data_IF_933828589978
#
_entry.id   IF_933828589978
#
_cell.length_a   1.000
_cell.length_b   1.000
_cell.length_c   1.000
_cell.angle_alpha   90.00
_cell.angle_beta   90.00
_cell.angle_gamma   90.00
#
_symmetry.space_group_name_H-M   'P 1'
#
loop_
_entity.id
_entity.type
_entity.pdbx_description
1 polymer ?
#
# COMPACT_ATOMS: atom_id res chain seq x y z
N UNK A 1 -6.72 15.28 -18.61
CA UNK A 1 -5.15 14.56 -18.53
C UNK A 1 -5.13 14.19 -19.73
N UNK A 2 -5.92 14.07 -20.68
CA UNK A 2 -5.72 13.73 -22.60
C UNK A 2 -5.40 14.82 -23.24
N UNK A 3 -5.81 16.24 -22.73
CA UNK A 3 -5.83 17.33 -23.07
C UNK A 3 -4.64 18.13 -23.12
N UNK A 4 -3.74 17.68 -21.74
CA UNK A 4 -2.64 17.53 -21.44
C UNK A 4 -1.96 17.08 -22.19
N UNK A 5 -1.86 15.29 -22.47
CA UNK A 5 -0.94 14.83 -23.03
C UNK A 5 -0.61 15.42 -24.51
N UNK A 6 -1.85 16.09 -25.17
CA UNK A 6 -1.50 16.59 -26.36
C UNK A 6 -1.03 18.07 -26.48
N UNK A 7 -0.58 18.47 -25.20
CA UNK A 7 -0.09 20.12 -25.31
C UNK A 7 1.20 19.80 -24.85
N UNK A 8 1.92 18.69 -23.94
CA UNK A 8 2.99 18.46 -23.50
C UNK A 8 2.97 17.08 -22.70
N UNK A 9 3.02 16.12 -23.69
CA UNK A 9 2.98 14.67 -22.95
C UNK A 9 4.38 13.84 -22.34
N UNK A 10 5.55 14.40 -22.76
CA UNK A 10 6.32 14.42 -22.05
C UNK A 10 7.03 15.07 -20.16
N UNK A 11 6.21 15.77 -20.27
CA UNK A 11 6.32 16.80 -18.46
C UNK A 11 5.14 16.56 -18.07
N UNK A 12 3.84 15.57 -18.80
CA UNK A 12 3.02 14.56 -17.78
C UNK A 12 3.44 13.78 -17.42
N UNK A 13 4.20 13.05 -18.56
CA UNK A 13 5.02 11.54 -18.01
C UNK A 13 6.51 11.64 -16.68
N UNK A 14 6.58 12.74 -16.97
CA UNK A 14 7.91 13.06 -15.85
C UNK A 14 6.68 13.62 -14.46
N UNK A 15 5.66 14.07 -14.54
CA UNK A 15 5.18 14.33 -13.67
C UNK A 15 4.27 13.21 -12.66
N UNK A 16 3.98 12.40 -13.76
CA UNK A 16 3.09 11.14 -13.56
C UNK A 16 4.40 9.86 -12.84
N UNK A 17 5.67 9.79 -13.01
CA UNK A 17 6.74 9.87 -12.06
C UNK A 17 7.02 10.19 -11.21
N UNK A 18 7.38 11.52 -11.30
CA UNK A 18 7.82 12.15 -9.41
C UNK A 18 6.16 11.86 -8.70
N UNK A 19 5.11 11.58 -9.05
CA UNK A 19 4.06 11.62 -8.23
C UNK A 19 4.43 10.18 -7.50
N UNK A 20 4.82 9.31 -8.45
CA UNK A 20 4.65 8.17 -7.87
C UNK A 20 6.28 7.75 -6.84
N UNK A 21 6.86 8.03 -7.48
CA UNK A 21 8.59 7.85 -6.79
C UNK A 21 8.26 8.50 -5.54
N UNK A 22 7.47 10.35 -5.10
CA UNK A 22 7.64 10.73 -4.05
C UNK A 22 6.44 10.02 -3.34
N UNK A 23 5.88 9.64 -3.64
CA UNK A 23 4.23 8.52 -2.99
C UNK A 23 3.30 9.60 -2.78
N UNK A 24 2.96 10.59 -3.58
CA UNK A 24 1.90 12.11 -3.65
C UNK A 24 1.04 11.73 -3.27
N UNK A 25 0.68 10.48 -4.27
CA UNK A 25 -0.77 10.31 -4.82
C UNK A 25 -1.58 8.79 -3.25
N UNK A 26 -2.71 9.47 -3.39
CA UNK A 26 -3.56 9.19 -2.00
C UNK A 26 -3.92 7.68 -2.76
N UNK A 27 -3.95 7.20 -3.82
CA UNK A 27 -4.61 6.17 -4.60
C UNK A 27 -3.30 5.74 -5.89
N UNK A 28 -2.23 4.68 -5.88
CA UNK A 28 -1.90 4.51 -7.19
C UNK A 28 -2.78 4.53 -8.55
N UNK A 29 -4.34 4.38 -8.44
CA UNK A 29 -4.86 3.60 -9.81
C UNK A 29 -4.57 4.84 -10.47
N UNK A 30 -4.76 5.82 -10.27
CA UNK A 30 -5.37 7.69 -10.94
C UNK A 30 -3.74 7.42 -11.39
N UNK A 31 -2.19 7.28 -10.74
CA UNK A 31 -0.93 7.57 -11.71
C UNK A 31 -0.66 6.62 -12.54
N UNK A 32 -1.59 5.41 -12.39
CA UNK A 32 -1.34 3.84 -13.43
C UNK A 32 -2.34 4.12 -14.64
N UNK A 33 -3.54 5.13 -14.19
CA UNK A 33 -4.22 5.21 -15.46
C UNK A 33 -3.90 6.01 -15.96
N UNK A 34 -3.23 7.66 -15.47
CA UNK A 34 -2.93 8.41 -16.61
C UNK A 34 -1.63 7.80 -17.11
N UNK A 35 -0.62 7.11 -16.39
CA UNK A 35 0.51 6.65 -17.39
C UNK A 35 -0.13 5.61 -18.57
N UNK A 36 -1.41 4.95 -18.43
CA UNK A 36 -1.98 3.84 -19.37
C UNK A 36 -2.42 4.95 -20.36
N UNK A 37 -2.95 6.47 -20.25
CA UNK A 37 -3.39 7.14 -21.21
C UNK A 37 -1.70 7.90 -22.28
N UNK A 38 -0.93 7.95 -21.43
CA UNK A 38 0.42 8.58 -22.10
C UNK A 38 0.29 7.28 -22.75
N UNK A 39 1.26 5.84 -22.47
CA UNK A 39 1.07 4.53 -23.49
C UNK A 39 0.21 4.42 -24.52
N UNK A 40 -0.98 5.05 -24.34
CA UNK A 40 -1.51 4.88 -25.52
C UNK A 40 -1.90 6.37 -26.66
N UNK A 41 -1.40 7.24 -26.06
CA UNK A 41 -1.56 8.18 -26.78
C UNK A 41 -0.75 8.32 -28.48
N UNK A 42 -1.23 8.95 -29.59
CA UNK A 42 -0.96 8.93 -30.60
C UNK A 42 0.60 9.30 -31.03
N UNK A 43 1.10 10.18 -29.82
CA UNK A 43 2.48 11.12 -29.85
C UNK A 43 3.49 9.67 -29.88
N UNK A 44 4.54 9.75 -30.57
CA UNK A 44 5.51 8.02 -30.49
C UNK A 44 6.56 8.63 -29.61
N UNK A 45 6.97 10.16 -28.66
CA UNK A 45 7.84 10.45 -28.03
C UNK A 45 7.17 10.43 -26.48
N UNK A 46 6.18 10.91 -26.56
CA UNK A 46 5.54 10.36 -25.24
C UNK A 46 4.74 8.89 -25.03
N UNK A 47 4.75 8.00 -26.00
CA UNK A 47 4.79 6.97 -25.67
C UNK A 47 5.70 6.22 -25.31
N UNK A 48 7.04 6.86 -25.83
CA UNK A 48 8.06 5.42 -25.63
C UNK A 48 8.81 6.00 -24.07
N UNK A 49 8.46 7.44 -24.01
CA UNK A 49 8.57 8.28 -22.25
C UNK A 49 7.65 7.40 -21.31
N UNK A 50 6.84 7.35 -21.63
CA UNK A 50 6.10 6.54 -20.77
C UNK A 50 6.33 5.08 -20.61
N UNK A 51 6.95 4.30 -21.51
CA UNK A 51 7.33 3.22 -21.13
C UNK A 51 8.82 3.22 -20.63
N UNK A 52 9.53 3.88 -20.65
CA UNK A 52 10.73 3.89 -20.06
C UNK A 52 10.50 4.18 -18.48
N UNK A 53 9.98 4.93 -17.91
CA UNK A 53 9.27 5.21 -16.68
C UNK A 53 7.83 4.25 -16.06
N UNK A 54 7.52 3.35 -16.64
CA UNK A 54 6.86 1.82 -16.41
C UNK A 54 7.90 1.43 -15.44
N UNK A 55 9.40 1.16 -14.83
CA UNK A 55 9.37 0.37 -13.76
C UNK A 55 9.06 1.08 -12.03
N UNK A 56 9.24 2.77 -12.56
CA UNK A 56 9.51 3.88 -11.58
C UNK A 56 8.16 4.26 -11.48
N UNK A 57 7.38 3.75 -12.02
CA UNK A 57 5.85 4.00 -11.49
C UNK A 57 4.83 2.69 -11.14
N UNK A 58 5.04 1.55 -11.92
CA UNK A 58 4.82 0.54 -11.57
C UNK A 58 5.79 -0.42 -10.62
N UNK A 59 5.85 0.15 -9.35
CA UNK A 59 7.02 -0.49 -7.91
C UNK A 59 6.56 -1.47 -7.74
N UNK A 60 5.65 -2.27 -7.94
CA UNK A 60 5.25 -3.55 -7.63
C UNK A 60 4.15 -4.20 -8.25
N UNK A 61 4.77 -5.47 -8.12
CA UNK A 61 3.18 -6.67 -9.16
C UNK A 61 2.13 -6.09 -9.51
N UNK A 62 1.29 -5.35 -8.74
CA UNK A 62 -0.20 -5.13 -8.51
C UNK A 62 -0.29 -3.66 -8.98
N UNK A 63 0.66 -3.31 -9.37
CA UNK A 63 0.49 -1.67 -9.61
C UNK A 63 0.60 -2.31 -11.62
N UNK A 64 1.79 -3.56 -11.64
CA UNK A 64 1.68 -3.60 -13.07
C UNK A 64 0.58 -4.15 -13.82
N UNK A 65 -0.22 -5.18 -12.68
CA UNK A 65 -1.22 -5.46 -13.32
C UNK A 65 -2.04 -4.59 -13.63
N UNK A 66 -2.53 -3.64 -12.69
CA UNK A 66 -3.65 -2.81 -12.80
C UNK A 66 -2.77 -1.45 -13.99
N UNK A 67 -2.20 -1.34 -14.34
CA UNK A 67 -1.59 -0.80 -15.24
C UNK A 67 -1.96 -1.20 -16.84
N UNK A 68 -1.35 -2.76 -17.01
CA UNK A 68 -2.17 -3.40 -18.06
C UNK A 68 -3.43 -3.73 -18.74
N UNK A 69 -4.33 -3.79 -17.22
CA UNK A 69 -5.91 -3.58 -17.57
C UNK A 69 -5.90 -2.42 -18.11
N UNK A 70 -5.76 -1.25 -17.51
CA UNK A 70 -5.79 0.34 -17.93
C UNK A 70 -5.73 0.51 -18.85
N UNK A 71 -4.30 -0.06 -19.57
CA UNK A 71 -4.14 -0.11 -20.73
C UNK A 71 -4.52 -0.67 -21.56
N UNK A 72 -5.32 -2.23 -21.58
CA UNK A 72 -6.10 -2.66 -22.28
C UNK A 72 -7.78 -2.04 -22.87
N UNK A 73 -8.14 -1.45 -21.44
CA UNK A 73 -9.41 -0.22 -21.67
C UNK A 73 -9.68 0.78 -22.01
N UNK A 74 -8.48 1.49 -22.33
CA UNK A 74 -7.71 2.44 -22.92
C UNK A 74 -7.71 2.18 -24.25
N UNK A 75 -7.39 0.98 -24.82
CA UNK A 75 -6.78 0.95 -26.48
C UNK A 75 -8.09 0.74 -27.17
N UNK A 76 -8.73 2.04 -27.68
CA UNK A 76 -9.71 2.38 -29.15
C UNK A 76 -9.32 1.48 -29.77
N UNK A 77 -7.97 0.99 -30.81
CA UNK A 77 -7.83 0.09 -31.24
C UNK A 77 -7.73 -1.31 -31.70
N UNK A 78 -8.65 -1.63 -30.64
CA UNK A 78 -8.89 -3.04 -30.57
C UNK A 78 -8.01 -4.07 -29.78
N UNK A 79 -8.35 -5.26 -29.87
CA UNK A 79 -7.94 -6.25 -28.77
C UNK A 79 -6.79 -6.77 -28.68
N UNK A 80 -5.62 -6.56 -27.75
CA UNK A 80 -4.35 -7.11 -27.97
C UNK A 80 -3.36 -5.89 -27.49
N UNK A 81 -2.12 -6.40 -26.86
CA UNK A 81 -1.07 -5.63 -26.53
C UNK A 81 -0.03 -4.62 -27.58
N UNK A 82 -0.28 -5.02 -29.00
CA UNK A 82 0.98 -4.48 -29.45
C UNK A 82 2.16 -4.79 -29.11
N UNK A 83 3.31 -4.17 -30.20
CA UNK A 83 5.18 -4.10 -30.22
C UNK A 83 5.50 -3.49 -29.22
N UNK A 84 4.74 -2.56 -28.86
CA UNK A 84 5.62 -1.26 -27.58
C UNK A 84 4.91 -1.42 -26.68
N UNK A 85 3.90 -1.86 -26.56
CA UNK A 85 3.46 -2.03 -24.57
C UNK A 85 4.12 -3.53 -24.34
N UNK A 86 4.01 -4.74 -25.17
CA UNK A 86 5.22 -5.53 -24.97
C UNK A 86 6.39 -5.82 -24.60
N UNK A 87 6.86 -4.59 -25.14
CA UNK A 87 8.57 -4.21 -24.97
C UNK A 87 8.40 -3.59 -23.94
N UNK A 88 8.15 -2.83 -23.23
CA UNK A 88 7.77 -2.20 -22.38
C UNK A 88 7.03 -2.65 -20.76
N UNK A 89 6.57 -3.27 -20.86
CA UNK A 89 6.38 -4.88 -20.01
C UNK A 89 7.79 -5.56 -19.73
N UNK A 90 7.83 -5.97 -20.66
CA UNK A 90 9.21 -7.28 -20.76
C UNK A 90 10.45 -6.31 -20.08
N UNK A 91 10.37 -4.83 -20.64
CA UNK A 91 11.43 -4.13 -19.66
C UNK A 91 11.19 -3.48 -18.30
N UNK A 92 10.04 -3.94 -17.66
CA UNK A 92 9.49 -3.32 -16.62
C UNK A 92 10.31 -4.93 -15.53
N UNK A 93 9.91 -6.11 -16.04
CA UNK A 93 10.50 -7.27 -15.79
C UNK A 93 12.12 -7.57 -15.42
N UNK A 94 12.40 -6.71 -16.69
CA UNK A 94 14.17 -6.98 -16.74
C UNK A 94 14.85 -5.52 -16.04
N UNK A 95 14.03 -4.71 -15.70
CA UNK A 95 14.45 -3.93 -14.42
C UNK A 95 14.38 -4.14 -13.15
N UNK A 96 13.62 -5.04 -12.99
CA UNK A 96 13.92 -5.48 -11.36
C UNK A 96 14.54 -6.73 -11.12
N UNK A 97 15.86 -6.46 -10.43
CA UNK A 97 16.44 -7.18 -9.85
C UNK A 97 16.55 -7.38 -8.57
N UNK A 98 15.23 -7.04 -8.07
CA UNK A 98 15.07 -7.46 -6.69
C UNK A 98 13.59 -8.41 -6.74
N UNK A 99 14.22 -10.32 -6.85
CA UNK A 99 13.21 -11.44 -7.09
C UNK A 99 12.11 -11.38 -5.51
N UNK A 100 12.29 -10.82 -4.58
CA UNK A 100 11.81 -10.65 -3.40
C UNK A 100 10.31 -9.72 -4.43
N UNK A 101 10.19 -9.52 -4.89
CA UNK A 101 8.73 -8.52 -6.05
C UNK A 101 8.41 -9.44 -6.90
N UNK A 102 9.40 -10.25 -7.73
CA UNK A 102 8.65 -11.62 -8.40
C UNK A 102 8.06 -12.82 -7.54
N UNK A 103 8.80 -12.88 -6.38
CA UNK A 103 8.21 -14.13 -5.54
C UNK A 103 6.11 -13.10 -5.03
N UNK A 104 5.76 -12.24 -4.91
CA UNK A 104 4.81 -11.30 -5.00
C UNK A 104 3.78 -11.51 -5.63
N UNK A 105 4.02 -11.94 -6.89
CA UNK A 105 3.19 -12.30 -8.12
C UNK A 105 2.56 -13.51 -7.47
N UNK A 106 1.17 -12.95 -6.34
CA UNK A 106 0.72 -14.07 -5.97
C UNK A 106 -0.27 -14.44 -6.90
N UNK A 107 -0.06 -16.08 -7.52
CA UNK A 107 -1.18 -16.25 -8.02
C UNK A 107 -2.31 -16.41 -8.74
N UNK A 108 -1.93 -15.04 -9.69
CA UNK A 108 -2.50 -15.21 -10.65
C UNK A 108 -1.70 -15.57 -11.85
N UNK A 109 -1.93 -17.45 -11.42
CA UNK A 109 -1.77 -18.20 -12.88
C UNK A 109 -1.77 -16.99 -14.47
N UNK A 110 -2.40 -16.48 -14.29
CA UNK A 110 -2.27 -15.79 -15.26
C UNK A 110 -1.34 -14.48 -15.58
N UNK A 111 -1.07 -14.28 -14.66
CA UNK A 111 0.35 -13.36 -15.10
C UNK A 111 1.87 -14.06 -15.15
N UNK A 112 2.00 -14.99 -14.55
CA UNK A 112 3.17 -15.99 -15.16
C UNK A 112 2.60 -16.84 -16.44
N UNK A 113 1.25 -16.88 -16.17
CA UNK A 113 1.03 -17.75 -17.83
C UNK A 113 0.95 -16.72 -18.88
N UNK A 114 0.58 -15.44 -18.62
CA UNK A 114 1.03 -14.35 -19.26
C UNK A 114 3.01 -13.82 -19.36
N UNK A 115 3.43 -13.94 -18.60
CA UNK A 115 4.85 -14.17 -18.98
C UNK A 115 5.23 -15.19 -19.64
N UNK A 116 4.91 -15.97 -19.40
CA UNK A 116 5.68 -17.64 -20.38
C UNK A 116 4.90 -17.27 -21.78
N UNK A 117 3.36 -17.15 -21.71
CA UNK A 117 3.09 -17.16 -22.85
C UNK A 117 3.27 -15.84 -23.99
N UNK A 118 3.71 -14.89 -23.60
CA UNK A 118 3.95 -13.69 -24.11
C UNK A 118 5.19 -13.97 -24.60
N UNK A 119 6.40 -14.53 -23.64
CA UNK A 119 7.90 -15.20 -24.32
C UNK A 119 7.93 -16.00 -25.34
N UNK A 120 6.66 -16.89 -25.13
CA UNK A 120 6.26 -17.84 -26.46
C UNK A 120 5.91 -17.65 -27.81
N UNK A 121 4.96 -16.75 -27.15
CA UNK A 121 4.12 -16.22 -28.88
C UNK A 121 5.62 -15.28 -29.37
N UNK A 122 5.96 -15.00 -28.83
CA UNK A 122 6.77 -14.02 -29.75
C UNK A 122 7.75 -14.65 -30.64
N UNK A 123 8.63 -15.61 -30.36
CA UNK A 123 9.06 -16.37 -31.48
C UNK A 123 8.35 -17.39 -32.36
N UNK A 124 6.95 -17.35 -32.29
CA UNK A 124 5.87 -18.49 -32.77
C UNK A 124 6.24 -19.83 -32.80
N UNK A 125 6.62 -20.57 -31.57
CA UNK A 125 6.62 -21.68 -31.52
C UNK A 125 5.70 -22.11 -30.51
N UNK A 126 4.97 -23.62 -30.76
CA UNK A 126 3.93 -24.17 -30.20
C UNK A 126 4.39 -24.34 -28.47
N UNK A 127 3.50 -24.93 -27.78
CA UNK A 127 3.63 -25.05 -26.16
C UNK A 127 4.57 -26.36 -25.13
N UNK A 128 4.54 -27.28 -26.49
CA UNK A 128 5.69 -28.14 -26.52
C UNK A 128 7.19 -28.01 -26.07
N UNK A 129 8.05 -26.82 -26.86
CA UNK A 129 9.15 -26.51 -26.95
C UNK A 129 9.96 -25.67 -25.84
N UNK A 130 9.25 -25.06 -24.88
CA UNK A 130 9.85 -24.34 -24.39
C UNK A 130 11.12 -24.99 -23.36
N UNK A 131 11.49 -25.99 -23.79
CA UNK A 131 12.56 -26.57 -22.83
C UNK A 131 14.03 -26.76 -23.75
N UNK A 132 13.55 -26.71 -25.11
CA UNK A 132 14.51 -26.42 -26.11
C UNK A 132 14.74 -25.18 -26.37
N UNK A 133 14.09 -23.86 -26.05
CA UNK A 133 14.08 -22.65 -26.26
C UNK A 133 14.69 -21.99 -25.01
N UNK A 134 14.54 -22.41 -24.45
CA UNK A 134 15.13 -22.01 -22.37
C UNK A 134 16.59 -22.72 -22.55
N UNK A 135 17.17 -23.97 -23.27
CA UNK A 135 18.25 -24.22 -23.63
C UNK A 135 19.30 -23.50 -24.98
N UNK A 136 18.38 -23.05 -25.75
CA UNK A 136 18.85 -22.21 -26.29
C UNK A 136 18.97 -20.36 -26.11
N UNK A 137 18.31 -20.11 -25.24
CA UNK A 137 19.15 -18.55 -24.39
C UNK A 137 19.76 -18.45 -23.69
N UNK A 138 19.87 -19.91 -23.16
CA UNK A 138 21.00 -20.38 -22.36
C UNK A 138 22.59 -20.40 -22.86
N UNK A 139 22.40 -20.39 -24.10
CA UNK A 139 23.35 -20.55 -24.90
C UNK A 139 24.08 -19.40 -25.20
N UNK A 140 23.39 -18.12 -24.83
CA UNK A 140 23.70 -16.81 -25.54
C UNK A 140 23.82 -15.63 -24.27
N UNK A 141 24.12 -16.55 -23.12
CA UNK A 141 24.02 -15.96 -21.84
C UNK A 141 25.65 -15.92 -21.57
N UNK A 142 25.51 -14.72 -20.62
CA UNK A 142 27.25 -14.20 -19.90
C UNK A 142 26.92 -15.56 -18.92
N UNK A 143 28.26 -15.84 -18.10
CA UNK A 143 28.21 -16.87 -17.28
C UNK A 143 27.96 -15.48 -15.85
N UNK A 144 27.52 -14.50 -16.17
CA UNK A 144 26.94 -13.34 -15.08
C UNK A 144 25.69 -13.83 -15.13
N UNK A 145 24.79 -13.84 -16.47
CA UNK A 145 23.56 -14.03 -16.57
C UNK A 145 22.63 -15.60 -16.29
N UNK A 146 23.51 -16.34 -16.43
CA UNK A 146 23.57 -17.60 -16.49
C UNK A 146 23.39 -18.03 -14.59
N UNK A 147 24.28 -17.20 -13.97
CA UNK A 147 24.11 -17.10 -12.13
C UNK A 147 22.98 -16.37 -11.89
N UNK A 148 22.50 -15.38 -12.26
CA UNK A 148 21.50 -14.39 -12.11
C UNK A 148 19.76 -15.00 -12.40
N UNK A 149 20.58 -16.04 -13.83
CA UNK A 149 19.11 -16.73 -13.94
C UNK A 149 18.87 -17.99 -13.46
N UNK A 150 19.66 -18.86 -13.06
CA UNK A 150 19.94 -19.56 -11.84
C UNK A 150 19.35 -19.77 -10.53
N UNK A 151 19.50 -18.35 -10.17
CA UNK A 151 18.94 -17.76 -8.91
C UNK A 151 17.92 -17.38 -8.65
N UNK A 152 17.19 -17.14 -9.62
CA UNK A 152 15.83 -16.63 -10.05
C UNK A 152 15.10 -17.91 -9.86
N UNK A 153 15.77 -18.76 -10.66
CA UNK A 153 15.01 -20.52 -10.83
C UNK A 153 14.97 -21.12 -9.56
N UNK A 154 15.94 -21.15 -8.49
CA UNK A 154 16.00 -21.68 -7.55
C UNK A 154 15.07 -21.48 -6.43
N UNK A 155 14.88 -19.86 -6.70
CA UNK A 155 13.62 -19.06 -5.64
C UNK A 155 12.33 -19.27 -5.84
N UNK A 156 12.16 -19.57 -7.80
CA UNK A 156 10.87 -19.87 -8.15
C UNK A 156 10.44 -21.17 -7.40
N UNK A 157 11.37 -22.12 -7.66
CA UNK A 157 11.62 -23.34 -6.97
C UNK A 157 11.28 -23.65 -5.44
N UNK A 158 11.67 -22.99 -4.65
CA UNK A 158 11.88 -22.34 -3.07
C UNK A 158 10.01 -22.14 -2.60
N UNK A 159 9.86 -20.86 -3.44
CA UNK A 159 8.61 -20.82 -3.72
C UNK A 159 7.43 -22.05 -3.72
N UNK A 160 7.74 -22.54 -4.84
CA UNK A 160 6.45 -23.21 -5.08
C UNK A 160 7.01 -24.41 -4.23
N UNK A 161 7.89 -25.11 -3.86
CA UNK A 161 8.18 -25.87 -2.67
C UNK A 161 7.67 -25.19 -1.30
N UNK A 162 7.53 -24.13 -1.26
CA UNK A 162 7.14 -23.74 0.24
C UNK A 162 5.30 -23.70 0.20
N UNK A 163 4.78 -23.54 -0.74
CA UNK A 163 3.48 -23.50 -1.19
C UNK A 163 2.98 -25.20 -1.09
N UNK A 164 3.65 -26.17 -1.58
CA UNK A 164 3.42 -27.41 -1.79
C UNK A 164 3.61 -27.85 -0.11
N UNK A 165 4.20 -27.50 0.55
CA UNK A 165 4.64 -27.82 2.54
C UNK A 165 3.11 -27.93 2.62
N UNK A 166 2.97 -29.20 3.61
CA UNK A 166 2.14 -29.67 4.15
C UNK A 166 2.73 -30.05 5.87
N UNK A 167 4.05 -29.50 6.31
CA UNK A 167 4.74 -29.65 7.48
C UNK A 167 5.10 -28.25 8.13
N UNK A 168 4.45 -28.36 9.09
CA UNK A 168 4.80 -26.70 10.03
C UNK A 168 5.89 -26.49 10.39
N UNK A 169 6.62 -27.38 10.97
CA UNK A 169 8.44 -27.56 11.63
C UNK A 169 8.92 -27.63 10.62
N UNK A 170 8.39 -27.71 8.91
CA UNK A 170 9.76 -27.88 7.62
C UNK A 170 8.98 -26.44 7.31
N UNK A 171 8.21 -25.76 7.20
CA UNK A 171 7.67 -24.53 7.22
C UNK A 171 7.91 -23.30 7.73
N UNK A 172 7.95 -23.77 9.39
CA UNK A 172 8.87 -22.95 10.19
C UNK A 172 10.35 -22.59 9.56
N UNK A 173 11.17 -23.95 9.10
CA UNK A 173 12.14 -23.71 9.18
C UNK A 173 12.55 -22.82 7.57
N UNK A 174 11.65 -23.31 6.57
CA UNK A 174 11.62 -22.32 5.33
C UNK A 174 11.66 -21.07 5.66
N UNK A 175 10.51 -20.92 6.31
CA UNK A 175 10.86 -19.05 6.77
C UNK A 175 11.58 -18.26 7.69
N UNK A 176 12.47 -19.11 8.39
CA UNK A 176 13.65 -19.06 9.26
C UNK A 176 14.74 -18.63 8.38
N UNK A 177 14.90 -19.51 7.11
CA UNK A 177 16.27 -19.85 6.74
C UNK A 177 16.42 -18.62 5.99
N UNK A 178 16.38 -17.33 6.20
CA UNK A 178 15.99 -16.34 4.99
C UNK A 178 17.05 -15.57 4.10
N UNK A 179 18.35 -16.18 3.98
CA UNK A 179 19.14 -15.74 3.93
C UNK A 179 19.63 -16.07 2.35
N UNK A 180 18.52 -16.98 2.01
CA UNK A 180 18.51 -18.05 0.93
C UNK A 180 16.61 -17.89 0.36
N UNK A 181 15.80 -17.50 0.69
CA UNK A 181 14.44 -17.68 0.89
C UNK A 181 13.51 -16.58 1.64
N UNK A 182 13.03 -15.66 0.62
CA UNK A 182 12.17 -14.53 0.58
C UNK A 182 10.88 -14.67 0.83
N UNK A 183 10.91 -15.82 1.87
CA UNK A 183 9.47 -16.56 2.00
C UNK A 183 8.46 -15.19 2.83
N UNK A 184 7.13 -15.12 2.06
CA UNK A 184 6.36 -14.27 3.04
C UNK A 184 4.92 -15.17 3.54
N UNK A 185 4.06 -14.40 3.63
CA UNK A 185 3.02 -14.88 4.63
C UNK A 185 1.70 -15.63 3.30
N UNK A 186 1.74 -14.63 2.04
CA UNK A 186 1.68 -14.79 1.20
C UNK A 186 1.95 -16.20 -0.14
N UNK A 187 3.12 -16.67 0.35
CA UNK A 187 3.81 -18.21 0.13
C UNK A 187 2.97 -19.25 0.74
N UNK A 188 2.49 -18.91 2.44
CA UNK A 188 1.98 -19.70 2.98
C UNK A 188 0.77 -20.55 2.79
N UNK A 189 0.63 -22.14 2.81
CA UNK A 189 -0.67 -22.41 2.43
C UNK A 189 -1.07 -22.18 3.35
N UNK A 190 -2.67 -21.70 3.52
CA UNK A 190 -3.43 -21.81 3.97
C UNK A 190 -4.06 -22.48 5.43
N UNK A 191 -3.78 -23.78 5.21
CA UNK A 191 -3.73 -24.28 6.53
C UNK A 191 -2.64 -24.48 7.32
N UNK A 192 -1.60 -24.80 7.15
CA UNK A 192 -0.30 -23.78 8.08
C UNK A 192 -0.35 -22.21 8.46
N UNK A 193 -1.29 -21.25 7.85
CA UNK A 193 -1.53 -20.24 8.68
C UNK A 193 -2.63 -20.14 10.04
N UNK A 194 -2.51 -21.36 9.94
CA UNK A 194 -3.34 -22.06 11.59
C UNK A 194 -2.01 -22.41 12.79
N UNK A 195 -0.98 -21.85 12.64
CA UNK A 195 0.18 -22.40 13.43
C UNK A 195 0.53 -21.52 13.79
N UNK A 196 1.07 -21.46 15.00
CA UNK A 196 1.52 -20.55 15.98
C UNK A 196 3.30 -20.55 15.72
N UNK A 197 3.55 -21.33 15.27
CA UNK A 197 4.98 -21.68 14.86
C UNK A 197 5.71 -20.97 13.59
N UNK A 198 4.81 -21.05 12.88
CA UNK A 198 4.96 -20.21 11.89
C UNK A 198 4.76 -19.03 11.85
N UNK A 199 3.31 -18.46 12.27
CA UNK A 199 3.43 -17.49 12.39
C UNK A 199 4.72 -16.50 13.45
N UNK A 200 5.59 -17.69 14.33
CA UNK A 200 6.49 -16.61 15.22
C UNK A 200 7.67 -16.39 13.93
N UNK A 201 7.97 -17.39 12.99
CA UNK A 201 8.71 -17.30 11.91
C UNK A 201 8.53 -15.91 11.20
N UNK A 202 7.00 -15.91 10.55
CA UNK A 202 6.62 -14.78 9.69
C UNK A 202 6.85 -13.59 10.66
N UNK A 203 6.90 -13.23 11.74
CA UNK A 203 6.77 -12.09 12.26
C UNK A 203 8.03 -11.17 12.57
N UNK A 204 9.08 -12.34 12.77
CA UNK A 204 10.52 -11.32 12.91
C UNK A 204 10.86 -10.88 11.51
N UNK A 205 10.15 -11.33 10.29
CA UNK A 205 11.17 -10.90 9.51
C UNK A 205 9.91 -9.65 8.21
N UNK A 206 8.06 -9.75 8.90
CA UNK A 206 7.62 -9.08 8.30
C UNK A 206 7.40 -7.71 8.22
N UNK A 207 7.02 -7.19 6.79
CA UNK A 207 7.28 -5.62 6.89
C UNK A 207 6.35 -4.83 7.85
N UNK A 208 6.51 -3.50 8.23
CA UNK A 208 5.86 -2.33 8.70
C UNK A 208 4.55 -3.04 8.47
N UNK A 209 4.00 -2.48 7.15
CA UNK A 209 2.91 -2.66 6.52
C UNK A 209 2.20 -4.15 6.79
N UNK A 210 2.55 -5.05 6.75
CA UNK A 210 2.71 -6.25 6.82
C UNK A 210 1.41 -6.59 8.48
N UNK A 211 2.79 -6.03 9.22
CA UNK A 211 2.50 -5.96 10.78
C UNK A 211 1.42 -5.44 11.31
N UNK A 212 1.02 -4.22 11.06
CA UNK A 212 -0.04 -3.85 11.48
C UNK A 212 -1.14 -4.22 11.38
N UNK A 213 -1.45 -4.68 9.57
CA UNK A 213 -2.55 -5.52 9.24
C UNK A 213 -2.86 -7.21 9.93
N UNK A 214 -1.43 -7.43 10.85
CA UNK A 214 -1.84 -8.72 11.38
C UNK A 214 -1.60 -8.73 12.67
N UNK A 215 -1.31 -7.63 13.11
CA UNK A 215 -1.56 -7.66 15.12
C UNK A 215 -2.37 -8.48 15.58
N UNK A 216 -3.77 -8.75 15.12
CA UNK A 216 -5.34 -9.26 16.07
C UNK A 216 -4.53 -10.80 15.54
N UNK A 217 -4.40 -10.85 14.30
CA UNK A 217 -3.73 -12.32 14.06
C UNK A 217 -2.64 -13.32 14.96
N UNK A 218 -1.76 -12.55 15.43
CA UNK A 218 -0.44 -12.21 15.97
C UNK A 218 -0.86 -12.41 17.62
N UNK A 219 -2.12 -11.69 17.88
CA UNK A 219 -2.68 -11.66 19.34
C UNK A 219 -3.35 -12.41 19.41
N UNK A 220 -4.17 -13.51 18.22
CA UNK A 220 -4.52 -14.50 18.65
C UNK A 220 -4.45 -15.76 18.54
N UNK A 221 -2.81 -15.79 18.37
CA UNK A 221 -2.11 -17.09 18.57
C UNK A 221 -1.40 -16.65 19.59
N UNK A 222 -1.26 -15.45 20.87
CA UNK A 222 -0.61 -15.45 22.14
C UNK A 222 0.65 -15.09 21.46
N UNK A 223 1.09 -14.53 20.51
CA UNK A 223 2.26 -14.26 20.64
C UNK A 223 2.94 -12.98 20.67
N UNK A 224 1.82 -11.51 20.83
CA UNK A 224 2.04 -10.66 21.10
C UNK A 224 1.54 -10.34 23.29
N UNK A 225 1.17 -11.72 23.74
CA UNK A 225 1.13 -11.62 24.91
C UNK A 225 2.39 -11.09 25.95
N UNK A 226 2.25 -10.34 26.79
CA UNK A 226 3.02 -9.70 27.74
C UNK A 226 4.19 -10.37 28.04
N UNK A 227 5.51 -10.03 28.33
CA UNK A 227 6.35 -10.30 27.99
C UNK A 227 6.89 -11.41 26.89
N UNK A 228 6.58 -11.53 26.02
CA UNK A 228 6.43 -12.19 25.03
C UNK A 228 7.86 -11.93 23.67
N UNK A 229 8.87 -12.46 23.18
CA UNK A 229 9.05 -11.93 22.21
C UNK A 229 8.54 -11.61 21.34
N UNK A 230 7.54 -11.80 21.09
CA UNK A 230 6.27 -10.81 20.00
C UNK A 230 6.51 -9.48 19.88
N UNK A 231 5.58 -9.19 21.55
CA UNK A 231 5.53 -7.87 21.88
C UNK A 231 6.80 -7.20 21.52
N UNK A 232 8.29 -7.84 22.90
CA UNK A 232 9.15 -6.56 22.59
C UNK A 232 9.47 -6.45 21.05
N UNK A 233 9.42 -7.28 19.93
CA UNK A 233 9.88 -6.90 18.90
C UNK A 233 8.79 -6.29 17.89
N UNK A 234 7.62 -6.23 18.51
CA UNK A 234 6.45 -5.46 17.60
C UNK A 234 6.53 -3.82 18.15
N UNK A 235 6.87 -3.60 19.37
CA UNK A 235 7.05 -2.53 20.07
C UNK A 235 8.26 -1.75 19.70
N UNK A 236 9.27 -2.24 19.49
CA UNK A 236 10.70 -2.51 18.96
C UNK A 236 10.14 -1.70 17.51
N UNK A 237 10.19 -2.24 16.86
CA UNK A 237 9.58 -1.89 15.78
C UNK A 237 8.56 -0.60 15.69
N UNK A 238 7.95 -0.08 16.48
CA UNK A 238 6.30 0.46 16.18
C UNK A 238 7.86 1.85 16.57
N UNK A 239 8.15 1.75 17.62
CA UNK A 239 9.21 2.99 18.40
C UNK A 239 10.04 3.07 17.24
N UNK A 240 10.53 2.62 16.38
CA UNK A 240 11.80 2.92 15.69
C UNK A 240 11.11 3.69 14.28
N UNK A 241 11.47 5.37 14.28
CA UNK A 241 11.27 6.17 13.92
C UNK A 241 11.80 6.25 11.93
N UNK A 242 13.17 5.28 12.46
CA UNK A 242 13.40 4.88 10.50
C UNK A 242 12.68 3.72 10.05
N UNK A 243 12.61 3.07 11.10
CA UNK A 243 11.53 1.60 9.91
C UNK A 243 10.09 2.42 9.74
N UNK A 244 9.57 2.88 10.16
CA UNK A 244 8.19 3.96 10.11
C UNK A 244 7.99 4.91 9.03
N UNK A 245 9.38 5.78 8.50
CA UNK A 245 10.17 6.33 7.59
C UNK A 245 10.28 5.87 6.00
N UNK A 246 11.33 4.58 6.38
CA UNK A 246 11.51 4.05 5.56
C UNK A 246 10.34 3.26 4.82
N UNK A 247 9.00 2.34 5.53
CA UNK A 247 8.27 2.17 5.18
C UNK A 247 7.00 3.11 4.71
N UNK A 248 7.03 4.12 4.88
CA UNK A 248 6.27 5.64 4.51
C UNK A 248 4.95 5.05 5.08
N UNK A 249 4.83 4.72 6.29
CA UNK A 249 3.93 4.68 7.00
C UNK A 249 3.32 6.01 7.32
N UNK A 250 2.07 6.03 6.80
CA UNK A 250 1.09 7.70 7.43
C UNK A 250 0.64 7.71 8.70
N UNK A 251 0.14 8.75 9.51
CA UNK A 251 -0.33 8.35 10.69
C UNK A 251 -1.54 7.87 10.63
N UNK A 252 -2.01 7.98 9.96
CA UNK A 252 -4.10 7.64 10.02
C UNK A 252 -3.92 5.95 9.41
N UNK A 253 -2.60 5.63 9.15
CA UNK A 253 -2.40 3.76 9.17
C UNK A 253 -2.39 3.33 10.40
N UNK A 254 -1.82 3.91 11.12
CA UNK A 254 -1.17 3.02 12.68
C UNK A 254 -2.50 4.22 13.56
N UNK A 255 -3.42 4.72 13.58
CA UNK A 255 -4.92 5.38 13.73
C UNK A 255 -5.24 4.03 13.64
N UNK A 256 -5.69 3.62 11.99
CA UNK A 256 -6.27 2.70 11.90
C UNK A 256 -6.13 1.55 12.64
N UNK A 257 -4.70 0.78 13.04
CA UNK A 257 -4.29 -0.10 12.97
C UNK A 257 -4.34 -0.03 14.63
N UNK A 258 -4.09 1.17 15.66
CA UNK A 258 -4.83 1.01 16.64
C UNK A 258 -6.14 0.43 16.94
N UNK A 259 -7.16 1.53 16.42
CA UNK A 259 -8.41 1.12 16.72
C UNK A 259 -8.97 0.39 16.28
N UNK A 260 -8.59 -0.90 14.97
CA UNK A 260 -8.51 -2.23 14.55
C UNK A 260 -8.37 -2.94 15.67
N UNK A 261 -6.95 -3.02 16.24
CA UNK A 261 -6.59 -4.17 17.14
C UNK A 261 -7.23 -3.30 18.92
N UNK A 262 -7.42 -2.40 18.91
CA UNK A 262 -8.28 -2.54 20.33
C UNK A 262 -10.07 -3.01 19.94
N UNK A 263 -10.56 -3.16 18.74
CA UNK A 263 -12.03 -3.93 18.77
C UNK A 263 -11.45 -5.30 19.27
N UNK A 264 -10.50 -6.21 19.69
CA UNK A 264 -10.82 -7.42 20.35
C UNK A 264 -11.17 -8.58 19.13
N UNK A 265 -11.52 -8.25 17.92
CA UNK A 265 -11.49 -8.57 17.00
C UNK A 265 -11.65 -8.24 15.77
N UNK A 266 -11.68 -9.57 14.63
CA UNK A 266 -12.14 -9.10 12.78
C UNK A 266 -13.10 -8.51 12.71
N UNK A 267 -13.09 -7.93 11.81
CA UNK A 267 -14.52 -7.65 10.69
C UNK A 267 -15.15 -8.28 10.59
N UNK A 268 -15.10 -9.43 10.41
CA UNK A 268 -16.07 -11.05 10.58
C UNK A 268 -16.34 -11.45 11.76
N UNK A 269 -16.29 -10.86 12.89
CA UNK A 269 -16.31 -11.58 13.84
C UNK A 269 -15.48 -13.10 14.00
N UNK A 270 -14.67 -13.41 13.44
CA UNK A 270 -14.29 -14.72 13.73
C UNK A 270 -13.40 -15.19 13.72
N UNK A 271 -12.58 -14.36 14.17
CA UNK A 271 -11.13 -14.21 14.83
C UNK A 271 -11.30 -13.18 16.29
N UNK A 272 -11.04 -13.30 17.82
CA UNK A 272 -10.77 -12.64 18.86
C UNK A 272 -9.30 -13.16 19.40
N UNK A 273 -9.05 -11.84 19.82
CA UNK A 273 -7.88 -11.63 21.02
C UNK A 273 -8.02 -10.88 21.85
N UNK A 274 -7.08 -10.77 22.76
CA UNK A 274 -6.98 -9.81 24.09
C UNK A 274 -5.62 -8.93 23.62
N UNK A 275 -6.37 -7.75 23.68
CA UNK A 275 -5.10 -6.43 23.45
C UNK A 275 -4.43 -6.66 24.65
N UNK A 276 -3.29 -6.33 24.52
CA UNK A 276 -2.52 -5.90 24.80
C UNK A 276 -2.07 -4.56 24.91
N UNK A 277 -1.89 -3.98 26.43
CA UNK A 277 -2.08 -2.33 26.38
C UNK A 277 -0.98 -1.79 26.19
N UNK A 278 0.79 -2.26 26.64
CA UNK A 278 1.60 -2.05 25.97
C UNK A 278 2.08 -1.91 24.24
N UNK A 279 1.13 -2.65 23.45
CA UNK A 279 1.12 -2.96 21.90
C UNK A 279 0.22 -1.81 21.43
N UNK A 280 -0.55 -1.75 22.49
CA UNK A 280 -1.68 -0.62 21.87
C UNK A 280 -1.35 0.79 21.89
N UNK A 281 -0.59 1.52 23.35
CA UNK A 281 0.49 2.29 24.01
C UNK A 281 1.52 2.61 22.58
N UNK A 282 2.59 1.53 22.35
CA UNK A 282 2.94 1.53 21.17
C UNK A 282 2.59 2.08 19.76
N UNK A 283 1.41 1.38 19.32
CA UNK A 283 0.66 2.18 18.69
C UNK A 283 0.54 3.70 18.42
N UNK A 284 0.10 4.37 19.65
CA UNK A 284 -0.19 5.50 19.63
C UNK A 284 1.19 7.08 19.63
N UNK A 285 2.51 5.56 20.65
CA UNK A 285 3.47 6.65 20.31
C UNK A 285 3.56 6.06 18.78
N UNK A 286 3.71 5.63 18.06
CA UNK A 286 4.06 5.39 16.84
C UNK A 286 3.41 6.55 15.97
N UNK A 287 1.81 6.63 16.01
CA UNK A 287 1.22 7.37 15.93
C UNK A 287 1.76 9.22 15.38
N UNK A 288 2.23 9.06 16.66
CA UNK A 288 2.73 10.82 17.09
C UNK A 288 4.15 10.78 16.10
N UNK A 289 5.12 9.91 16.55
CA UNK A 289 6.25 9.29 15.83
C UNK A 289 6.24 9.69 14.35
N UNK A 290 4.98 8.99 13.67
CA UNK A 290 5.03 8.65 12.17
C UNK A 290 4.54 10.54 11.64
N UNK A 291 4.28 11.38 12.35
CA UNK A 291 3.75 12.80 12.24
C UNK A 291 5.24 13.35 10.78
N UNK A 292 6.73 13.27 11.34
CA UNK A 292 7.26 13.45 10.58
C UNK A 292 7.90 13.07 9.21
N UNK A 293 6.98 12.26 8.87
CA UNK A 293 6.66 11.29 7.74
C UNK A 293 5.89 12.13 6.63
N UNK A 294 5.07 13.29 7.76
CA UNK A 294 4.30 13.99 6.36
C UNK A 294 5.01 15.52 5.96
N UNK A 295 5.59 15.41 4.99
CA UNK A 295 6.08 16.97 4.67
C UNK A 295 5.04 17.76 4.36
N UNK A 296 5.63 18.95 5.05
CA UNK A 296 4.90 20.69 4.69
C UNK A 296 5.05 20.74 3.13
N UNK A 297 3.66 21.45 2.66
CA UNK A 297 3.41 22.23 1.40
C UNK A 297 3.75 23.50 1.63
N UNK A 298 4.04 24.29 2.89
CA UNK A 298 4.00 25.72 2.88
C UNK A 298 2.86 25.93 2.59
N UNK A 299 1.82 25.43 2.44
CA UNK A 299 0.82 26.24 1.78
C UNK A 299 -0.26 26.41 2.92
N UNK A 300 -0.89 27.99 2.46
CA UNK A 300 -2.34 28.43 3.38
C UNK A 300 -3.04 26.58 3.42
N UNK A 301 -3.80 26.92 4.75
CA UNK A 301 -4.49 25.70 4.53
C UNK A 301 -5.67 26.62 5.11
N UNK A 302 -7.10 26.44 5.30
CA UNK A 302 -8.61 25.98 6.24
C UNK A 302 -9.36 24.72 5.87
N UNK A 303 -8.87 24.36 7.21
CA UNK A 303 -9.63 23.10 7.62
C UNK A 303 -11.03 23.38 8.26
N UNK A 304 -11.97 23.00 7.44
CA UNK A 304 -13.17 22.85 8.22
C UNK A 304 -13.69 21.40 8.37
N UNK A 305 -14.20 21.22 9.72
CA UNK A 305 -14.69 19.87 10.35
C UNK A 305 -15.89 20.06 10.66
N UNK A 306 -16.79 19.00 10.10
CA UNK A 306 -17.78 18.63 10.12
C UNK A 306 -18.48 18.14 11.31
N UNK A 307 -19.41 18.89 11.86
CA UNK A 307 -20.33 18.67 13.18
C UNK A 307 -21.56 18.79 12.89
N UNK A 308 -22.11 17.27 11.87
CA UNK A 308 -23.14 17.82 11.11
C UNK A 308 -24.23 15.92 11.81
N UNK A 309 -23.22 14.91 12.08
CA UNK A 309 -24.05 13.98 11.81
C UNK A 309 -23.55 13.34 13.49
N UNK A 310 -24.67 13.00 14.62
CA UNK A 310 -24.79 12.70 15.58
C UNK A 310 -24.53 11.13 15.24
N UNK A 311 -25.02 10.33 14.64
CA UNK A 311 -24.35 8.82 14.26
C UNK A 311 -22.90 8.84 14.18
N UNK A 312 -22.65 9.75 13.60
CA UNK A 312 -21.04 9.63 13.26
C UNK A 312 -20.51 8.62 12.54
N UNK A 313 -21.21 8.80 11.24
CA UNK A 313 -20.70 7.22 10.64
C UNK A 313 -19.45 6.88 10.75
N UNK A 314 -19.20 5.48 10.29
CA UNK A 314 -17.66 4.76 9.71
C UNK A 314 -17.75 5.66 8.33
N UNK A 315 -16.14 5.14 8.42
CA UNK A 315 -15.41 5.74 7.24
C UNK A 315 -15.41 4.39 6.47
N UNK A 316 -15.91 4.83 5.23
CA UNK A 316 -16.44 3.96 3.78
C UNK A 316 -14.74 2.43 3.71
N UNK A 317 -15.26 1.63 3.88
CA UNK A 317 -13.81 0.68 3.63
C UNK A 317 -13.04 0.64 4.78
N UNK A 318 -13.33 1.32 6.06
CA UNK A 318 -12.43 1.03 7.17
C UNK A 318 -13.56 1.25 8.58
N UNK A 319 -13.96 -0.04 8.64
CA UNK A 319 -15.18 0.07 9.56
C UNK A 319 -14.50 0.05 11.22
N UNK A 320 -13.08 0.68 11.12
CA UNK A 320 -12.76 0.64 12.46
C UNK A 320 -12.52 2.14 12.95
N UNK A 321 -12.60 2.98 12.11
CA UNK A 321 -12.54 4.72 11.99
C UNK A 321 -13.66 5.29 12.25
N UNK A 322 -14.34 6.16 13.09
CA UNK A 322 -15.20 7.09 12.36
C UNK A 322 -15.35 8.54 11.45
N UNK A 323 -16.05 8.77 10.79
CA UNK A 323 -15.86 10.14 10.19
C UNK A 323 -15.22 11.39 10.78
N UNK A 324 -15.50 11.36 11.75
CA UNK A 324 -15.03 12.60 12.75
C UNK A 324 -13.58 12.00 13.28
N UNK A 325 -13.54 10.57 13.78
CA UNK A 325 -11.58 10.35 13.81
C UNK A 325 -11.22 10.90 13.01
N UNK A 326 -11.49 10.45 11.91
CA UNK A 326 -10.37 10.13 10.73
C UNK A 326 -10.42 12.18 10.76
N UNK A 327 -11.11 12.88 10.79
CA UNK A 327 -11.45 14.27 10.36
C UNK A 327 -10.98 15.11 11.51
N UNK A 328 -10.60 14.47 12.78
CA UNK A 328 -9.89 15.61 13.61
C UNK A 328 -7.94 14.99 13.41
N UNK A 329 -8.21 13.28 13.43
CA UNK A 329 -6.56 13.14 12.96
C UNK A 329 -5.68 13.78 12.03
N UNK A 330 -6.87 13.69 10.52
CA UNK A 330 -6.16 14.84 9.78
C UNK A 330 -5.81 16.24 10.13
N UNK A 331 -6.85 16.98 10.89
CA UNK A 331 -6.79 18.23 11.28
C UNK A 331 -5.26 18.47 12.27
N UNK A 332 -5.48 17.43 13.27
CA UNK A 332 -4.07 17.68 13.56
C UNK A 332 -2.47 16.91 13.31
N UNK A 333 -2.69 16.41 12.29
CA UNK A 333 -1.73 15.91 11.07
C UNK A 333 -1.23 17.05 10.33
N UNK A 334 -2.21 17.50 9.95
CA UNK A 334 -2.00 19.46 9.23
C UNK A 334 -1.47 20.41 10.22
N UNK A 335 -2.04 20.50 11.17
CA UNK A 335 -1.81 21.46 11.90
C UNK A 335 -0.70 21.15 12.66
N UNK A 336 0.33 20.20 12.56
CA UNK A 336 1.48 20.08 13.17
C UNK A 336 2.74 19.92 12.15
N UNK A 337 2.19 19.87 10.81
CA UNK A 337 2.76 19.58 9.46
C UNK A 337 2.98 21.04 8.99
N UNK A 338 1.94 22.02 8.97
CA UNK A 338 1.97 23.12 8.17
C UNK A 338 1.77 24.31 9.44
N UNK A 339 2.52 24.79 8.54
CA UNK A 339 2.82 26.83 9.37
C UNK A 339 1.64 27.19 9.57
N UNK A 340 0.91 27.59 8.59
CA UNK A 340 -0.01 28.38 8.37
C UNK A 340 -1.71 27.36 8.30
N UNK A 341 -2.06 27.28 9.10
CA UNK A 341 -3.70 26.09 9.24
C UNK A 341 -4.42 26.73 9.81
N UNK A 342 -5.30 27.61 9.39
CA UNK A 342 -6.53 27.63 10.32
C UNK A 342 -7.51 26.93 10.55
N UNK A 343 -8.33 26.13 11.66
CA UNK A 343 -9.17 25.56 11.43
C UNK A 343 -10.26 26.08 11.83
N UNK A 344 -11.29 25.47 11.40
CA UNK A 344 -12.79 26.32 12.05
C UNK A 344 -14.33 24.78 12.40
N UNK A 345 -14.94 24.60 13.11
CA UNK A 345 -15.76 23.52 12.99
C UNK A 345 -17.40 24.26 12.40
N UNK A 346 -17.89 23.44 11.79
CA UNK A 346 -18.98 23.87 11.37
C UNK A 346 -20.04 22.95 11.42
N UNK A 347 -21.42 23.13 11.98
CA UNK A 347 -22.73 22.77 12.05
C UNK A 347 -24.03 23.17 11.36
N UNK A 348 -25.11 22.75 11.69
CA UNK A 348 -26.00 22.96 10.76
C UNK A 348 -26.55 24.50 11.09
N UNK A 349 -27.47 24.91 9.89
CA UNK A 349 -27.97 26.86 10.16
C UNK A 349 -28.75 26.42 10.87
N UNK A 350 -28.60 27.46 11.88
CA UNK A 350 -29.23 27.69 13.21
C UNK A 350 -31.05 28.92 12.35
N UNK A 351 -29.95 29.77 11.53
CA UNK A 351 -30.66 30.76 10.52
C UNK A 351 -29.82 30.78 9.07
N UNK A 352 -31.18 31.40 7.93
CA UNK A 352 -30.67 31.51 6.70
C UNK A 352 -29.66 32.72 6.45
N UNK A 353 -29.58 33.14 7.05
CA UNK A 353 -28.51 34.86 7.44
C UNK A 353 -27.10 34.49 8.71
N UNK A 354 -27.04 33.36 9.22
CA UNK A 354 -25.57 32.74 10.10
C UNK A 354 -25.45 31.85 9.90
N UNK A 355 -24.21 31.30 9.11
CA UNK A 355 -23.88 29.79 9.35
C UNK A 355 -23.25 29.61 10.65
N UNK A 356 -23.44 28.44 11.52
CA UNK A 356 -22.78 28.18 12.42
C UNK A 356 -21.28 27.54 12.49
N UNK A 357 -20.41 28.63 12.08
CA UNK A 357 -19.15 28.31 12.00
C UNK A 357 -18.48 28.69 13.41
N UNK A 358 -17.42 27.84 13.95
CA UNK A 358 -16.76 28.27 14.88
C UNK A 358 -15.80 28.09 14.88
N UNK A 359 -14.54 29.08 15.22
CA UNK A 359 -12.81 29.28 15.03
C UNK A 359 -12.77 27.87 15.97
N UNK A 360 -11.89 26.78 15.79
CA UNK A 360 -11.80 25.43 16.53
C UNK A 360 -10.38 25.58 16.44
N UNK A 361 -9.41 25.86 17.47
CA UNK A 361 -8.54 25.64 17.89
C UNK A 361 -7.81 24.06 18.37
N UNK A 362 -7.03 24.01 17.77
CA UNK A 362 -6.32 22.78 17.81
C UNK A 362 -4.60 23.10 18.12
N UNK A 363 -4.13 22.67 19.40
CA UNK A 363 -2.79 22.48 19.62
C UNK A 363 -1.90 21.86 19.60
N UNK A 364 -0.73 22.18 18.84
CA UNK A 364 -0.02 21.41 18.11
C UNK A 364 0.84 19.96 19.34
N UNK A 365 0.66 20.45 20.78
CA UNK A 365 0.50 19.65 21.53
C UNK A 365 -0.64 18.35 22.09
N UNK A 366 -1.59 19.16 21.33
CA UNK A 366 -2.69 18.22 21.71
C UNK A 366 -2.87 16.68 21.00
N UNK A 367 -3.17 15.85 21.65
CA UNK A 367 -3.69 14.29 21.41
C UNK A 367 -4.55 14.48 20.60
N UNK A 368 -4.92 12.89 19.84
CA UNK A 368 -6.01 12.91 19.15
C UNK A 368 -7.57 12.67 19.95
N UNK A 369 -7.13 12.31 21.74
CA UNK A 369 -8.53 12.36 22.32
C UNK A 369 -9.05 13.23 22.83
N UNK A 370 -7.80 14.27 23.36
CA UNK A 370 -8.04 15.97 23.33
C UNK A 370 -9.04 16.56 22.04
N UNK A 371 -8.54 16.34 21.27
CA UNK A 371 -9.31 16.70 20.13
C UNK A 371 -10.61 16.43 19.57
N UNK A 372 -11.45 15.10 19.73
CA UNK A 372 -12.19 14.55 19.98
C UNK A 372 -13.47 15.23 21.17
N UNK A 373 -12.36 15.35 22.66
CA UNK A 373 -13.07 16.17 23.55
C UNK A 373 -13.79 17.15 22.76
N UNK A 374 -12.74 18.07 22.23
CA UNK A 374 -12.84 19.58 21.68
C UNK A 374 -14.29 19.40 20.81
N UNK A 375 -14.64 18.13 19.90
CA UNK A 375 -15.12 18.54 19.03
C UNK A 375 -16.77 17.97 19.64
N UNK A 376 -16.33 17.17 20.55
CA UNK A 376 -17.94 16.69 21.50
C UNK A 376 -18.58 17.53 22.39
N UNK A 377 -17.88 18.85 23.05
CA UNK A 377 -18.47 20.47 23.11
C UNK A 377 -19.51 21.48 22.02
N UNK A 378 -19.24 20.71 20.56
CA UNK A 378 -19.39 21.70 19.88
C UNK A 378 -20.84 21.09 19.53
N UNK A 379 -22.06 21.94 18.98
CA UNK A 379 -23.12 22.08 19.10
C UNK A 379 -23.26 20.91 17.38
N UNK A 380 -24.32 20.45 17.10
CA UNK A 380 -24.11 18.98 16.14
C UNK A 380 -25.38 19.30 15.84
N UNK A 381 -25.74 19.78 14.29
CA UNK A 381 -27.22 20.20 13.81
C UNK A 381 -27.02 19.78 11.99
N UNK A 382 -27.80 19.79 11.39
CA UNK A 382 -28.12 19.35 10.06
C UNK A 382 -27.18 20.28 9.12
N UNK A 383 -26.10 19.75 8.20
CA UNK A 383 -24.69 20.65 7.82
C UNK A 383 -25.09 21.70 6.49
N UNK A 384 -24.77 22.94 6.22
CA UNK A 384 -24.32 22.97 5.19
C UNK A 384 -23.27 22.95 4.31
N UNK A 385 -22.54 22.25 3.73
CA UNK A 385 -21.50 21.79 2.98
C UNK A 385 -20.88 23.30 2.86
N UNK A 386 -21.65 24.29 2.33
CA UNK A 386 -21.27 25.71 1.18
C UNK A 386 -20.53 26.69 2.30
N UNK A 387 -21.20 26.11 3.60
CA UNK A 387 -20.93 27.33 4.92
C UNK A 387 -19.53 27.81 5.08
N UNK A 388 -18.66 26.75 5.10
CA UNK A 388 -17.41 27.39 5.13
C UNK A 388 -16.24 28.27 4.06
N UNK A 389 -17.36 27.81 3.15
CA UNK A 389 -16.25 28.93 1.71
C UNK A 389 -17.74 30.54 1.58
N UNK A 390 -18.75 30.35 2.52
CA UNK A 390 -19.57 32.00 2.01
C UNK A 390 -18.50 32.65 3.51
#
# INVERSE_FOLDING_TARGET
ITRLISEDGINVVKTIREFSVENRACKSDYVLFALALCCRCTDPETKEAAYKALPDVCRIPTHLFKFIKFAQEVNSKGKGWGRAHRKGVSMWYHSYKDVFRLCHIKTDYNALGYLVHHFYRRNGHREDDWQNQFNLARQNLTKHDELELKNVIDLLQDVDDAKRCRDEQLMKRIVLSRDVLKIVREHVPTSLLKSKEVWEGLMRFMLMTAMLRNLGRMSSFGLLDSDSFGETLTISKLKNSELLKGARIHPLTLLVAEKAYSKCRNNKGTIQWKENPNVRDALRDAFHLSFKNVEATGKRFLLAICMSDPENPHVNGTPSITALEAAAAMALVTRRSEKNCDIVAFSGIQSTEHPNITNFSISPEDDLDAVLDKCSKLPCAKTNIAAPII
#
